data_IF_715053074836
#
_entry.id   IF_715053074836
#
_cell.length_a   1.000
_cell.length_b   1.000
_cell.length_c   1.000
_cell.angle_alpha   90.00
_cell.angle_beta   90.00
_cell.angle_gamma   90.00
#
_symmetry.space_group_name_H-M   'P 1'
#
loop_
_entity.id
_entity.type
_entity.pdbx_description
1 polymer ?
#
# COMPACT_ATOMS: atom_id res chain seq x y z
N UNK A 1 -9.49 -7.68 22.12
CA UNK A 1 -8.72 -8.28 20.75
C UNK A 1 -7.32 -7.95 20.31
N UNK A 2 -6.74 -7.05 20.60
CA UNK A 2 -5.68 -7.14 19.57
C UNK A 2 -4.47 -7.11 20.47
N UNK A 3 -4.57 -7.22 21.62
CA UNK A 3 -3.92 -8.08 22.59
C UNK A 3 -3.21 -9.73 22.14
N UNK A 4 -4.52 -10.36 22.19
CA UNK A 4 -4.98 -11.62 21.31
C UNK A 4 -4.00 -12.03 20.22
N UNK A 5 -3.91 -10.93 19.10
CA UNK A 5 -3.83 -11.42 17.63
C UNK A 5 -2.36 -10.50 18.15
N UNK A 6 -1.34 -9.86 18.90
CA UNK A 6 0.18 -9.30 19.17
C UNK A 6 0.74 -10.28 19.64
N UNK A 7 0.47 -11.13 20.95
CA UNK A 7 0.59 -12.27 21.48
C UNK A 7 0.72 -13.57 20.57
N UNK A 8 -0.61 -13.86 19.50
CA UNK A 8 0.17 -15.28 18.79
C UNK A 8 0.62 -14.24 17.84
N UNK A 9 0.86 -13.36 17.15
CA UNK A 9 2.16 -13.15 16.31
C UNK A 9 3.95 -13.09 17.17
N UNK A 10 3.80 -12.27 18.05
CA UNK A 10 4.90 -12.09 18.70
C UNK A 10 5.58 -13.69 19.26
N UNK A 11 4.63 -14.80 19.71
CA UNK A 11 5.12 -15.91 20.66
C UNK A 11 5.14 -16.52 19.66
N UNK A 12 4.45 -16.83 18.52
CA UNK A 12 5.04 -17.64 16.83
C UNK A 12 6.60 -16.95 16.56
N UNK A 13 6.82 -15.74 17.10
CA UNK A 13 7.75 -15.08 16.27
C UNK A 13 7.57 -14.98 14.61
N UNK A 14 6.22 -14.61 14.14
CA UNK A 14 6.01 -15.06 12.89
C UNK A 14 5.65 -13.13 12.28
N UNK A 15 5.74 -12.20 13.05
CA UNK A 15 5.80 -10.70 13.02
C UNK A 15 7.39 -10.63 12.67
N UNK A 16 7.99 -11.57 12.68
CA UNK A 16 9.84 -11.04 12.20
C UNK A 16 9.61 -11.23 10.86
N UNK A 17 8.74 -11.71 10.42
CA UNK A 17 9.04 -12.14 8.60
C UNK A 17 8.64 -10.88 8.13
N UNK A 18 8.00 -9.77 8.70
CA UNK A 18 7.23 -8.82 7.71
C UNK A 18 7.42 -7.60 8.59
N UNK A 19 7.69 -6.45 7.50
CA UNK A 19 7.51 -4.53 7.77
C UNK A 19 6.38 -4.83 8.08
N UNK A 20 5.82 -4.20 9.81
CA UNK A 20 4.71 -3.55 10.18
C UNK A 20 4.45 -2.23 9.36
N UNK A 21 3.09 -2.52 8.99
CA UNK A 21 2.52 -1.10 7.93
C UNK A 21 1.39 -0.32 9.01
N UNK A 22 -0.15 -0.53 9.42
CA UNK A 22 -0.88 -0.55 10.40
C UNK A 22 -1.73 -1.70 10.82
N UNK A 23 -2.24 -0.94 12.53
CA UNK A 23 -3.50 -1.97 12.89
C UNK A 23 -4.46 -1.43 12.31
N UNK A 24 -5.64 -2.38 11.63
CA UNK A 24 -6.91 -1.41 11.63
C UNK A 24 -7.68 -2.59 12.67
N UNK A 25 -8.53 -1.19 13.16
CA UNK A 25 -9.63 -1.56 14.33
C UNK A 25 -11.03 -1.87 13.73
N UNK A 26 -11.67 -2.76 13.96
CA UNK A 26 -13.35 -2.97 13.11
C UNK A 26 -14.00 -3.52 13.97
N UNK A 27 -13.85 -3.81 15.44
CA UNK A 27 -14.82 -4.39 16.39
C UNK A 27 -16.28 -3.48 16.45
N UNK A 28 -16.18 -2.53 15.68
CA UNK A 28 -17.68 -1.71 15.72
C UNK A 28 -18.53 -2.64 14.65
N UNK A 29 -18.03 -3.05 13.48
CA UNK A 29 -18.43 -3.54 12.44
C UNK A 29 -19.39 -4.22 12.48
N UNK A 30 -20.28 -4.55 11.43
CA UNK A 30 -21.41 -6.08 12.09
C UNK A 30 -20.59 -7.14 11.60
N UNK A 31 -19.62 -7.02 10.88
CA UNK A 31 -18.60 -8.43 11.00
C UNK A 31 -17.14 -8.11 11.72
N UNK A 32 -17.06 -7.83 12.85
CA UNK A 32 -16.47 -7.19 13.97
C UNK A 32 -14.50 -8.12 13.63
N UNK A 33 -13.66 -7.74 13.63
CA UNK A 33 -12.18 -8.36 13.10
C UNK A 33 -11.50 -6.94 13.46
N UNK A 34 -10.19 -7.33 13.80
CA UNK A 34 -8.62 -7.01 14.05
C UNK A 34 -7.81 -7.09 12.88
N UNK A 35 -7.05 -6.34 12.18
CA UNK A 35 -6.23 -6.23 11.27
C UNK A 35 -4.46 -6.28 12.00
N UNK A 36 -3.80 -6.72 12.07
CA UNK A 36 -2.71 -6.62 11.78
C UNK A 36 -1.61 -6.36 10.05
N UNK A 37 -2.00 -5.14 9.59
CA UNK A 37 -1.34 -5.09 8.43
C UNK A 37 0.16 -5.04 8.09
N UNK A 38 0.96 -5.84 6.86
CA UNK A 38 1.92 -5.58 7.03
C UNK A 38 2.00 -4.83 5.17
N UNK A 39 3.49 -4.49 5.02
CA UNK A 39 4.03 -3.81 3.98
C UNK A 39 4.17 -4.96 3.07
N UNK A 40 4.08 -4.63 1.48
CA UNK A 40 4.74 -5.44 0.72
C UNK A 40 5.64 -6.20 0.72
N UNK A 41 5.82 -7.86 0.53
CA UNK A 41 6.56 -8.89 0.84
C UNK A 41 6.32 -9.96 -0.23
N UNK A 42 7.48 -10.27 -0.29
CA UNK A 42 7.63 -11.35 -1.79
C UNK A 42 6.31 -12.82 -1.21
N UNK A 43 5.57 -13.04 -0.01
CA UNK A 43 5.07 -13.89 -0.36
C UNK A 43 3.63 -13.09 -0.30
N UNK A 44 3.37 -11.89 -0.85
CA UNK A 44 2.03 -11.53 -0.78
C UNK A 44 1.14 -11.46 0.36
N UNK A 45 1.11 -11.57 0.73
CA UNK A 45 0.37 -11.70 2.64
C UNK A 45 0.19 -10.34 2.99
N UNK A 46 -0.83 -9.97 2.76
CA UNK A 46 -1.01 -8.40 3.14
C UNK A 46 -1.61 -8.05 5.23
N UNK A 47 -2.01 -8.72 5.45
CA UNK A 47 -2.76 -8.82 6.93
C UNK A 47 -2.37 -10.23 7.57
N UNK A 48 -2.75 -10.04 8.95
CA UNK A 48 -2.90 -11.54 9.57
C UNK A 48 -4.31 -11.18 10.48
N UNK A 49 -5.23 -11.45 10.77
CA UNK A 49 -6.49 -10.65 11.42
C UNK A 49 -7.35 -11.91 12.33
N UNK A 50 -8.10 -11.31 13.48
CA UNK A 50 -8.87 -11.85 13.98
C UNK A 50 -10.13 -11.74 13.71
N UNK A 51 -11.14 -12.73 13.30
CA UNK A 51 -12.45 -12.06 12.90
C UNK A 51 -13.28 -12.35 14.06
N UNK A 52 -14.24 -12.28 14.76
CA UNK A 52 -15.11 -12.01 15.67
C UNK A 52 -14.94 -11.25 16.57
N UNK A 53 -15.32 -12.10 18.35
CA UNK A 53 -15.24 -11.70 19.26
C UNK A 53 -14.64 -12.19 20.38
N UNK A 54 -14.06 -11.71 21.69
CA UNK A 54 -13.48 -12.56 22.35
C UNK A 54 -14.13 -13.83 23.04
N UNK A 55 -15.60 -14.01 22.47
CA UNK A 55 -16.53 -14.97 22.72
C UNK A 55 -15.83 -16.49 21.99
N UNK A 56 -15.88 -15.48 20.81
CA UNK A 56 -15.94 -16.62 19.66
C UNK A 56 -15.05 -15.96 18.41
N UNK A 57 -14.06 -16.46 18.17
CA UNK A 57 -12.97 -15.70 16.60
C UNK A 57 -12.24 -16.63 16.13
N UNK A 58 -12.02 -16.50 14.58
CA UNK A 58 -11.36 -17.18 13.87
C UNK A 58 -9.62 -16.64 13.34
N UNK A 59 -8.86 -17.20 12.97
CA UNK A 59 -7.62 -16.51 12.34
C UNK A 59 -7.89 -16.10 11.11
N UNK A 60 -7.03 -15.36 10.18
CA UNK A 60 -7.00 -15.15 8.73
C UNK A 60 -6.01 -14.85 8.51
N UNK A 61 -5.55 -15.06 7.31
CA UNK A 61 -4.24 -14.92 6.44
C UNK A 61 -5.04 -14.57 5.52
N UNK A 62 -4.81 -12.68 5.57
CA UNK A 62 -5.28 -12.17 4.06
C UNK A 62 -4.76 -11.42 3.12
N UNK A 63 -4.17 -12.10 1.85
CA UNK A 63 -3.26 -12.25 0.65
C UNK A 63 -3.73 -12.13 -0.43
N UNK A 64 -2.90 -11.67 -1.46
CA UNK A 64 -2.91 -11.42 -2.80
C UNK A 64 -3.76 -12.85 -3.16
N UNK A 65 -4.38 -12.29 -4.28
CA UNK A 65 -5.18 -13.30 -5.28
C UNK A 65 -3.95 -13.56 -6.45
N UNK A 66 -2.78 -13.23 -6.19
CA UNK A 66 -1.09 -13.22 -6.96
C UNK A 66 -0.09 -14.04 -5.86
N UNK A 67 -1.06 -14.61 -5.15
CA UNK A 67 0.21 -15.50 -4.06
C UNK A 67 0.89 -16.83 -4.66
N UNK A 68 2.04 -16.70 -4.46
CA UNK A 68 2.40 -18.05 -5.37
C UNK A 68 1.48 -19.79 -4.91
N UNK A 69 1.20 -20.46 -5.99
CA UNK A 69 0.14 -21.40 -5.92
C UNK A 69 0.87 -22.61 -4.74
N UNK A 70 2.12 -23.08 -5.02
CA UNK A 70 2.60 -23.78 -3.70
C UNK A 70 2.53 -23.48 -2.19
N UNK A 71 2.62 -21.88 -1.96
CA UNK A 71 2.79 -21.32 -0.97
C UNK A 71 1.21 -21.29 -0.49
N UNK A 72 0.51 -21.00 -1.26
CA UNK A 72 -1.09 -20.77 -1.28
C UNK A 72 -2.10 -22.65 -0.90
N UNK A 73 -1.33 -23.85 -1.79
CA UNK A 73 -1.16 -25.10 -1.22
C UNK A 73 -1.28 -25.34 0.39
N UNK A 74 0.07 -25.09 0.58
CA UNK A 74 0.36 -25.23 1.96
C UNK A 74 -0.27 -24.76 2.57
N UNK A 75 -0.66 -23.33 2.98
CA UNK A 75 -1.16 -22.33 3.79
C UNK A 75 -3.09 -23.38 3.90
N UNK A 76 -3.25 -23.68 2.42
CA UNK A 76 -4.31 -24.63 2.53
C UNK A 76 -4.79 -25.59 3.20
N UNK A 77 -3.67 -26.02 3.62
CA UNK A 77 -3.32 -27.84 3.62
C UNK A 77 -3.30 -27.93 5.26
N UNK A 78 -3.21 -26.85 6.00
CA UNK A 78 -2.92 -26.75 7.54
C UNK A 78 -4.10 -27.35 8.26
N UNK A 79 -4.78 -27.85 9.19
CA UNK A 79 -5.55 -28.35 10.15
C UNK A 79 -6.20 -27.20 10.65
N UNK A 80 -7.37 -26.72 10.60
CA UNK A 80 -8.03 -26.08 11.38
C UNK A 80 -8.63 -25.26 9.98
N UNK A 81 -8.33 -25.57 8.90
CA UNK A 81 -8.91 -24.43 7.98
C UNK A 81 -10.29 -24.90 8.03
N UNK A 82 -11.28 -23.92 7.64
CA UNK A 82 -12.32 -23.61 7.23
C UNK A 82 -13.07 -22.63 6.56
N UNK A 83 -12.13 -21.83 5.68
CA UNK A 83 -12.74 -21.16 4.08
C UNK A 83 -11.10 -20.82 3.62
N UNK A 84 -11.22 -21.06 2.24
CA UNK A 84 -10.27 -20.76 1.25
C UNK A 84 -10.87 -19.90 0.05
N UNK A 85 -10.40 -19.00 0.28
CA UNK A 85 -10.66 -18.35 -1.15
C UNK A 85 -9.38 -17.62 -2.26
N UNK A 86 -9.58 -16.98 -3.16
CA UNK A 86 -8.40 -16.42 -3.99
C UNK A 86 -7.45 -15.71 -3.05
N UNK A 87 -8.19 -14.33 -2.04
CA UNK A 87 -7.50 -13.66 -1.41
C UNK A 87 -7.49 -14.15 0.23
N UNK A 88 -8.01 -15.37 0.76
CA UNK A 88 -7.70 -15.48 2.10
C UNK A 88 -7.76 -17.13 2.21
N UNK A 89 -7.38 -17.35 3.65
CA UNK A 89 -7.50 -18.48 4.68
C UNK A 89 -7.62 -18.23 6.06
N UNK A 90 -8.44 -18.92 6.25
CA UNK A 90 -9.15 -19.05 7.67
C UNK A 90 -8.79 -20.32 8.09
N UNK A 91 -8.84 -19.93 9.59
CA UNK A 91 -8.40 -21.01 10.39
C UNK A 91 -9.18 -20.91 11.58
N UNK A 92 -9.96 -21.95 11.86
CA UNK A 92 -10.41 -22.50 13.81
C UNK A 92 -9.61 -23.55 14.18
N UNK A 93 -8.90 -22.89 15.69
CA UNK A 93 -8.46 -24.21 16.43
C UNK A 93 -8.47 -23.34 17.56
N UNK A 94 -8.30 -24.63 18.71
CA UNK A 94 -7.71 -24.03 19.97
C UNK A 94 -6.84 -23.54 20.48
N UNK A 95 -5.75 -23.27 19.74
CA UNK A 95 -4.31 -23.65 19.57
C UNK A 95 -3.83 -22.48 18.54
N UNK A 96 -4.11 -21.56 18.90
CA UNK A 96 -3.42 -20.04 17.76
C UNK A 96 -2.42 -19.84 17.68
N UNK A 97 -0.96 -19.94 18.59
CA UNK A 97 0.19 -20.02 18.47
C UNK A 97 0.55 -20.90 17.78
N UNK A 98 0.32 -22.18 17.88
CA UNK A 98 1.20 -23.23 17.09
C UNK A 98 0.40 -23.32 15.66
N UNK A 99 -0.78 -22.60 15.28
CA UNK A 99 -0.92 -21.97 13.88
C UNK A 99 -0.04 -21.77 13.24
N UNK A 100 0.07 -20.21 14.13
CA UNK A 100 0.83 -18.91 13.68
C UNK A 100 2.68 -19.79 13.10
N UNK A 101 3.03 -20.70 14.07
CA UNK A 101 4.05 -21.17 14.36
C UNK A 101 4.39 -22.29 12.90
N UNK A 102 3.77 -23.18 12.45
CA UNK A 102 3.16 -23.69 11.04
C UNK A 102 3.09 -22.65 10.20
N UNK A 103 2.52 -21.70 10.12
CA UNK A 103 2.48 -20.85 9.05
C UNK A 103 3.44 -20.43 8.78
N UNK A 104 4.87 -19.62 10.05
CA UNK A 104 5.96 -19.12 10.04
C UNK A 104 6.81 -20.65 9.79
N UNK A 105 6.71 -21.54 9.74
CA UNK A 105 7.66 -22.62 9.24
C UNK A 105 7.52 -23.14 7.92
N UNK A 106 6.09 -22.86 7.13
CA UNK A 106 5.88 -22.77 5.36
C UNK A 106 6.63 -21.65 5.22
N UNK A 107 6.35 -20.54 5.46
CA UNK A 107 7.38 -19.12 4.82
C UNK A 107 8.86 -19.28 4.66
N UNK A 108 9.36 -19.77 6.31
CA UNK A 108 10.89 -20.09 6.36
C UNK A 108 11.00 -21.10 5.47
N UNK A 109 10.72 -21.94 4.91
CA UNK A 109 10.79 -22.88 3.79
C UNK A 109 11.56 -22.67 2.45
N UNK A 110 12.88 -23.04 2.22
CA UNK A 110 13.11 -22.06 1.33
C UNK A 110 13.31 -22.50 0.05
N UNK A 111 12.50 -23.59 -0.20
CA UNK A 111 11.85 -23.86 -1.23
C UNK A 111 11.14 -22.89 -1.34
N UNK A 112 9.70 -22.54 -0.86
CA UNK A 112 8.89 -21.42 -0.63
C UNK A 112 9.87 -20.12 -1.37
N UNK A 113 10.20 -19.55 -0.14
CA UNK A 113 11.48 -18.69 -0.54
C UNK A 113 11.54 -18.36 -1.79
N UNK A 114 12.10 -19.28 -2.42
CA UNK A 114 12.62 -19.47 -3.67
C UNK A 114 11.57 -18.97 -4.85
N UNK A 115 11.00 -20.15 -4.96
CA UNK A 115 9.27 -19.76 -5.42
C UNK A 115 8.83 -17.96 -5.20
N UNK A 116 8.68 -17.89 -4.25
CA UNK A 116 8.20 -16.66 -3.81
C UNK A 116 9.13 -15.37 -4.54
N UNK A 117 10.24 -15.40 -4.43
CA UNK A 117 11.26 -14.24 -4.89
C UNK A 117 11.28 -14.47 -6.43
N UNK A 118 10.62 -15.45 -7.12
CA UNK A 118 10.75 -15.00 -8.29
C UNK A 118 9.32 -15.25 -9.57
N UNK A 119 8.50 -15.19 -8.62
CA UNK A 119 6.91 -14.64 -8.85
C UNK A 119 7.13 -13.12 -8.54
N UNK A 120 7.71 -11.91 -9.26
CA UNK A 120 7.91 -10.59 -10.14
C UNK A 120 6.48 -10.74 -10.42
N UNK A 121 5.94 -9.05 -10.13
CA UNK A 121 4.48 -8.91 -10.93
C UNK A 121 5.33 -7.25 -11.59
N UNK A 122 6.04 -7.43 -13.32
CA UNK A 122 6.72 -6.85 -13.95
C UNK A 122 5.51 -5.92 -14.56
N UNK A 123 5.75 -4.18 -14.51
CA UNK A 123 5.45 -3.31 -14.89
C UNK A 123 5.54 -3.61 -16.66
N UNK A 124 4.08 -2.92 -17.29
CA UNK A 124 3.93 -3.37 -18.99
C UNK A 124 4.12 -2.19 -19.99
N UNK A 125 3.98 -1.04 -19.29
CA UNK A 125 3.89 0.70 -20.16
C UNK A 125 5.36 0.78 -20.20
N UNK A 126 5.54 0.90 -21.68
CA UNK A 126 7.01 0.74 -22.37
C UNK A 126 7.73 1.91 -21.89
N UNK A 127 7.56 3.10 -20.66
CA UNK A 127 8.77 3.81 -19.98
C UNK A 127 9.12 2.70 -18.54
N UNK A 128 8.02 1.68 -18.83
CA UNK A 128 8.70 1.21 -17.15
C UNK A 128 8.94 -0.66 -17.45
N UNK A 129 8.41 -1.03 -18.75
CA UNK A 129 8.71 -2.63 -19.05
C UNK A 129 9.74 -3.04 -18.29
N UNK A 130 9.17 -4.27 -17.57
CA UNK A 130 10.34 -5.25 -17.39
C UNK A 130 10.35 -4.55 -15.64
N UNK A 131 10.40 -3.42 -14.96
CA UNK A 131 10.08 -3.20 -13.53
C UNK A 131 9.75 -4.30 -12.67
N UNK A 132 10.19 -4.43 -11.61
CA UNK A 132 9.40 -5.16 -10.81
C UNK A 132 8.62 -4.45 -9.49
N UNK A 133 7.27 -4.50 -9.40
CA UNK A 133 6.34 -3.98 -9.43
C UNK A 133 6.25 -4.82 -7.78
N UNK A 134 5.62 -3.97 -6.48
CA UNK A 134 5.08 -4.39 -5.64
C UNK A 134 3.65 -5.12 -5.28
N UNK A 135 3.58 -5.99 -4.80
CA UNK A 135 2.54 -5.97 -4.62
C UNK A 135 1.44 -5.17 -3.34
N UNK A 136 0.71 -4.21 -4.16
CA UNK A 136 -0.28 -3.24 -3.74
C UNK A 136 -1.52 -3.83 -3.20
N UNK A 137 -1.97 -3.70 -2.42
CA UNK A 137 -3.76 -4.12 -1.78
C UNK A 137 -4.94 -2.81 -2.45
N UNK A 138 -5.19 -2.95 -4.13
CA UNK A 138 -5.87 -2.08 -4.70
C UNK A 138 -7.06 -2.24 -4.42
N UNK A 139 -7.43 -3.40 -2.99
CA UNK A 139 -8.62 -3.53 -2.70
C UNK A 139 -9.80 -2.89 -1.78
N UNK A 140 -8.84 -1.66 -1.06
CA UNK A 140 -8.67 -0.67 -0.06
C UNK A 140 -9.44 0.61 -0.54
N UNK A 141 -10.88 1.44 -0.08
CA UNK A 141 -10.81 2.71 -0.40
C UNK A 141 -9.94 3.76 0.29
N UNK A 142 -9.81 3.39 1.17
CA UNK A 142 -9.29 4.62 2.19
C UNK A 142 -7.61 5.35 1.46
N UNK A 143 -7.49 6.32 0.90
CA UNK A 143 -5.93 6.80 0.86
C UNK A 143 -6.16 8.45 1.57
N UNK A 144 -7.08 8.49 2.84
CA UNK A 144 -6.04 9.48 3.34
C UNK A 144 -5.41 9.15 4.91
N UNK A 145 -4.21 10.02 4.42
CA UNK A 145 -2.83 9.80 5.38
C UNK A 145 -1.75 8.92 5.02
N UNK A 146 -2.42 8.31 3.72
CA UNK A 146 -1.28 7.26 2.76
C UNK A 146 -0.63 7.84 2.25
N UNK A 147 0.81 7.27 2.02
CA UNK A 147 1.32 7.74 1.61
C UNK A 147 2.28 6.60 0.41
N UNK A 148 2.42 6.63 -0.56
CA UNK A 148 2.68 6.15 -1.99
C UNK A 148 4.16 6.04 -2.79
N UNK A 149 4.61 5.13 -2.40
CA UNK A 149 6.45 5.22 -3.37
C UNK A 149 5.56 5.32 -4.81
N UNK A 150 6.21 5.76 -5.84
CA UNK A 150 6.51 5.56 -7.49
C UNK A 150 6.65 4.21 -8.01
N UNK A 151 6.70 3.26 -6.98
CA UNK A 151 6.16 2.04 -7.77
C UNK A 151 5.03 1.68 -7.40
N UNK A 152 4.66 2.08 -6.37
CA UNK A 152 3.05 1.82 -5.92
C UNK A 152 2.16 2.75 -7.05
N UNK A 153 2.85 3.99 -7.68
CA UNK A 153 1.99 4.07 -8.58
C UNK A 153 1.68 3.50 -9.82
N UNK A 154 2.83 3.16 -10.43
CA UNK A 154 2.47 2.20 -11.20
C UNK A 154 2.08 0.94 -11.21
N UNK A 155 2.15 0.26 -9.82
CA UNK A 155 1.53 -0.76 -10.06
C UNK A 155 0.14 -0.58 -9.47
N UNK A 156 -0.66 0.13 -9.13
CA UNK A 156 -2.07 1.12 -9.15
C UNK A 156 -2.20 1.44 -10.27
N UNK A 157 -1.55 1.65 -11.23
CA UNK A 157 -1.71 2.25 -12.76
C UNK A 157 -2.37 1.29 -13.55
N UNK A 158 -1.32 -0.03 -13.34
CA UNK A 158 -1.24 -1.06 -14.79
C UNK A 158 -2.38 -1.74 -14.29
N UNK A 159 -2.42 -2.35 -12.87
CA UNK A 159 -3.67 -3.15 -12.43
C UNK A 159 -4.81 -2.58 -13.34
N UNK A 160 -5.25 -3.32 -13.93
CA UNK A 160 -7.04 -3.00 -14.59
C UNK A 160 -7.69 -4.67 -14.26
N UNK A 161 -7.50 -4.82 -13.02
CA UNK A 161 -8.64 -5.18 -12.22
C UNK A 161 -9.80 -4.77 -11.96
N UNK A 162 -11.03 -5.42 -12.21
CA UNK A 162 -12.56 -4.18 -11.61
C UNK A 162 -12.68 -4.20 -10.15
N UNK A 163 -11.67 -4.82 -9.52
CA UNK A 163 -11.65 -4.98 -8.41
C UNK A 163 -10.45 -3.91 -7.30
N UNK A 164 -9.49 -2.78 -8.36
CA UNK A 164 -8.69 -1.71 -8.46
C UNK A 164 -9.44 -0.65 -8.03
N UNK A 165 -10.00 -0.42 -6.40
CA UNK A 165 -10.49 0.63 -5.70
C UNK A 165 -9.83 1.45 -5.76
N UNK A 166 -8.58 1.46 -5.27
CA UNK A 166 -7.47 2.53 -4.96
C UNK A 166 -7.23 3.38 -6.24
N UNK A 167 -7.25 2.95 -7.31
CA UNK A 167 -7.20 3.46 -8.70
C UNK A 167 -8.40 4.37 -8.83
N UNK A 168 -9.58 3.79 -8.64
CA UNK A 168 -10.75 4.57 -8.74
C UNK A 168 -10.75 5.73 -8.10
N UNK A 169 -10.65 5.37 -6.93
CA UNK A 169 -10.52 6.73 -5.72
C UNK A 169 -9.83 7.64 -6.15
N UNK A 170 -7.98 7.07 -6.49
CA UNK A 170 -7.38 8.37 -6.99
C UNK A 170 -7.15 8.70 -8.44
N UNK A 171 -8.43 8.22 -9.21
CA UNK A 171 -9.14 8.81 -10.27
C UNK A 171 -10.12 9.81 -10.01
N UNK A 172 -10.29 10.37 -8.85
CA UNK A 172 -11.29 11.99 -8.73
C UNK A 172 -10.14 13.01 -8.85
N UNK A 173 -10.55 14.27 -8.97
CA UNK A 173 -9.98 15.74 -8.75
C UNK A 173 -9.79 15.72 -7.66
N UNK A 174 -8.92 16.40 -7.03
CA UNK A 174 -8.37 16.93 -5.99
C UNK A 174 -7.11 17.67 -5.64
N UNK A 175 -5.98 17.47 -4.40
CA UNK A 175 -5.07 18.21 -4.13
C UNK A 175 -4.36 17.41 -3.50
N UNK A 176 -3.00 17.04 -4.10
CA UNK A 176 -1.88 16.22 -3.95
C UNK A 176 -0.50 17.21 -3.36
N UNK A 177 0.23 16.29 -2.71
CA UNK A 177 1.33 16.58 -2.07
C UNK A 177 2.42 15.74 -2.89
N UNK A 178 3.63 16.01 -3.43
CA UNK A 178 4.69 14.93 -3.19
C UNK A 178 5.85 15.83 -2.42
N UNK A 179 6.81 14.77 -1.49
CA UNK A 179 7.54 14.82 -0.73
C UNK A 179 8.51 14.35 -0.53
N UNK A 180 9.84 15.00 -0.03
CA UNK A 180 11.19 13.78 0.32
C UNK A 180 10.80 13.04 1.19
N UNK A 181 11.42 12.21 1.78
CA UNK A 181 11.21 11.43 2.97
C UNK A 181 11.75 12.16 4.07
N UNK A 182 12.85 12.75 4.08
CA UNK A 182 12.75 13.63 5.14
C UNK A 182 11.70 15.04 5.58
N UNK A 183 10.83 15.09 4.45
CA UNK A 183 9.57 16.00 4.23
C UNK A 183 10.63 17.43 4.36
N UNK A 184 11.37 17.47 4.07
CA UNK A 184 12.05 18.65 3.63
C UNK A 184 11.72 19.52 2.47
N UNK A 185 11.52 19.25 1.37
CA UNK A 185 11.06 19.51 -0.48
C UNK A 185 9.59 18.55 0.27
N UNK A 186 8.84 19.91 -1.06
CA UNK A 186 7.52 19.99 -0.50
C UNK A 186 6.97 20.50 -1.86
N UNK A 187 5.98 19.15 -2.97
CA UNK A 187 5.28 20.26 -4.16
C UNK A 187 4.04 20.04 -4.17
N UNK A 188 2.92 21.13 -4.00
CA UNK A 188 2.17 20.50 -3.92
C UNK A 188 1.19 20.90 -5.37
N UNK A 189 0.90 19.72 -5.78
CA UNK A 189 -0.35 20.30 -6.79
C UNK A 189 -1.80 19.52 -7.38
N UNK A 190 -2.24 20.52 -8.13
CA UNK A 190 -3.79 19.84 -8.23
C UNK A 190 -3.97 18.92 -9.44
N UNK A 191 -4.92 18.23 -9.24
CA UNK A 191 -5.46 17.10 -10.30
C UNK A 191 -6.53 17.36 -10.56
N UNK A 192 -7.70 18.21 -12.01
CA UNK A 192 -8.57 18.55 -12.77
C UNK A 192 -8.76 17.91 -14.14
N UNK A 193 -8.05 16.63 -14.45
CA UNK A 193 -8.02 15.79 -15.54
C UNK A 193 -8.98 14.89 -15.70
N UNK A 194 -9.24 14.47 -16.45
CA UNK A 194 -10.48 12.82 -16.56
C UNK A 194 -9.62 11.72 -16.07
N UNK A 195 -8.75 11.85 -15.42
CA UNK A 195 -7.29 10.57 -14.93
C UNK A 195 -7.29 10.87 -13.42
N UNK A 196 -8.05 12.03 -13.15
CA UNK A 196 -8.00 12.24 -11.52
C UNK A 196 -6.21 12.35 -11.37
N UNK A 197 -5.94 11.95 -9.66
CA UNK A 197 -4.65 12.33 -8.89
C UNK A 197 -3.58 11.74 -10.11
N UNK A 198 -4.06 9.87 -9.51
CA UNK A 198 -3.32 9.05 -10.30
C UNK A 198 -2.89 9.12 -11.70
N UNK A 199 -3.50 9.96 -12.38
CA UNK A 199 -3.43 10.51 -13.80
C UNK A 199 -2.20 11.28 -13.58
N UNK A 200 -2.12 12.69 -13.14
CA UNK A 200 -1.41 13.43 -13.05
C UNK A 200 0.03 12.66 -12.27
N UNK A 201 0.07 12.13 -11.14
CA UNK A 201 1.24 11.58 -11.05
C UNK A 201 1.67 10.05 -11.85
N UNK A 202 1.37 9.86 -12.65
CA UNK A 202 1.81 8.88 -14.00
C UNK A 202 2.33 9.74 -15.13
N UNK A 203 1.71 10.95 -15.05
CA UNK A 203 2.38 12.09 -15.82
C UNK A 203 3.32 12.29 -15.73
N UNK A 204 3.88 12.94 -14.28
CA UNK A 204 4.92 13.42 -14.02
C UNK A 204 6.35 12.19 -13.95
N UNK A 205 5.71 11.11 -13.63
CA UNK A 205 6.71 9.87 -13.54
C UNK A 205 7.37 9.39 -14.83
N UNK A 206 6.31 9.95 -15.90
CA UNK A 206 6.15 9.74 -16.97
C UNK A 206 7.21 11.12 -17.78
N UNK A 207 7.34 11.98 -17.65
CA UNK A 207 8.54 13.05 -17.57
C UNK A 207 9.16 13.43 -17.23
N UNK A 208 9.79 12.77 -16.01
CA UNK A 208 10.53 13.08 -15.28
C UNK A 208 10.30 14.43 -14.48
N UNK A 209 8.79 14.48 -14.30
CA UNK A 209 8.35 15.78 -13.80
C UNK A 209 7.77 16.80 -14.35
N UNK A 210 6.58 17.05 -14.63
CA UNK A 210 6.06 18.03 -15.68
C UNK A 210 6.20 19.51 -15.17
N UNK A 211 6.27 19.73 -13.78
CA UNK A 211 6.65 20.69 -12.99
C UNK A 211 8.01 21.18 -13.04
N UNK A 212 8.71 22.42 -13.38
CA UNK A 212 9.66 22.68 -13.45
C UNK A 212 10.82 22.16 -12.77
N UNK A 213 10.65 22.28 -11.61
CA UNK A 213 11.45 22.24 -10.14
C UNK A 213 11.32 21.16 -9.74
N UNK A 214 10.14 19.97 -9.92
CA UNK A 214 10.15 18.88 -9.61
C UNK A 214 10.93 17.81 -10.63
N UNK A 215 11.45 18.39 -11.48
CA UNK A 215 11.56 17.85 -12.22
C UNK A 215 13.64 17.96 -11.77
N UNK A 216 13.70 18.87 -11.24
CA UNK A 216 15.24 19.32 -11.32
C UNK A 216 15.79 18.18 -9.80
N UNK A 217 14.44 18.27 -8.84
CA UNK A 217 14.71 17.58 -7.75
C UNK A 217 14.72 15.94 -7.56
N UNK A 218 13.83 15.51 -8.83
CA UNK A 218 14.28 14.05 -9.54
C UNK A 218 15.21 13.79 -10.61
N UNK A 219 15.87 14.68 -10.80
CA UNK A 219 16.82 14.31 -11.74
C UNK A 219 18.13 14.21 -10.81
N UNK A 220 18.22 15.25 -9.27
CA UNK A 220 19.11 14.82 -8.79
C UNK A 220 19.21 13.71 -7.68
N UNK A 221 18.25 13.14 -7.41
CA UNK A 221 17.80 12.72 -6.11
C UNK A 221 17.01 11.01 -6.33
N UNK A 222 16.49 11.56 -7.94
CA UNK A 222 15.83 9.93 -8.09
C UNK A 222 14.44 10.17 -7.61
N UNK A 223 13.28 9.39 -8.07
CA UNK A 223 11.91 9.16 -7.47
C UNK A 223 11.92 8.19 -5.93
N UNK A 224 13.25 7.86 -5.63
CA UNK A 224 13.08 6.77 -4.83
C UNK A 224 12.79 7.73 -3.68
N UNK A 225 13.36 8.76 -3.72
CA UNK A 225 12.92 9.99 -2.54
C UNK A 225 12.28 10.12 -2.33
N UNK A 226 10.79 10.34 -3.06
CA UNK A 226 10.12 11.04 -3.10
C UNK A 226 8.87 9.59 -2.66
N UNK A 227 7.88 11.02 -2.30
CA UNK A 227 6.45 10.16 -1.22
C UNK A 227 5.38 10.96 -1.79
N UNK A 228 4.47 10.09 -2.41
CA UNK A 228 3.36 10.87 -2.63
C UNK A 228 2.37 10.56 -1.82
N UNK A 229 1.34 11.68 -1.96
CA UNK A 229 0.02 11.34 -0.52
C UNK A 229 -1.09 12.45 -1.11
N UNK A 230 -2.26 12.06 -1.00
CA UNK A 230 -3.20 12.72 -1.49
C UNK A 230 -3.75 14.05 -0.22
N UNK A 231 -4.33 14.61 -0.32
CA UNK A 231 -4.84 15.94 0.55
C UNK A 231 -5.73 16.07 0.41
N UNK A 232 -6.55 16.20 -0.29
CA UNK A 232 -8.70 16.61 -0.24
C UNK A 232 -8.60 16.01 -1.82
N UNK A 233 -10.22 15.66 -1.71
CA UNK A 233 -10.50 15.75 -3.12
C UNK A 233 -11.95 16.75 -3.55
N UNK A 234 -11.86 17.30 -4.49
CA UNK A 234 -12.02 18.87 -5.36
C UNK A 234 -12.45 18.84 -6.48
N UNK A 235 -13.86 18.84 -6.57
CA UNK A 235 -14.62 18.98 -7.73
C UNK A 235 -14.77 20.17 -8.29
N UNK A 236 -14.56 21.40 -7.23
CA UNK A 236 -14.80 23.05 -7.60
C UNK A 236 -14.02 23.79 -8.88
N UNK A 237 -14.46 24.43 -9.73
CA UNK A 237 -13.76 24.88 -11.23
C UNK A 237 -12.67 25.84 -10.56
N UNK A 238 -12.58 25.98 -9.07
CA UNK A 238 -11.67 27.32 -8.74
C UNK A 238 -10.40 26.40 -7.50
N UNK A 239 -10.54 25.27 -8.38
CA UNK A 239 -9.44 23.76 -7.48
C UNK A 239 -7.75 24.42 -7.70
N UNK A 240 -7.66 25.59 -8.65
CA UNK A 240 -6.14 26.58 -8.19
C UNK A 240 -6.50 27.18 -6.98
N UNK A 241 -6.94 27.98 -6.76
CA UNK A 241 -7.62 28.82 -5.59
C UNK A 241 -7.24 27.85 -4.46
N UNK A 242 -7.72 26.50 -4.52
CA UNK A 242 -7.70 25.30 -3.47
C UNK A 242 -6.29 25.20 -3.28
N UNK A 243 -5.72 24.85 -4.52
CA UNK A 243 -4.22 24.53 -4.56
C UNK A 243 -3.30 25.59 -3.93
N UNK A 244 -3.48 26.54 -4.36
CA UNK A 244 -2.75 28.21 -3.39
C UNK A 244 -3.10 27.62 -2.55
N UNK A 245 -3.72 27.93 -1.27
CA UNK A 245 -4.57 27.49 -0.11
C UNK A 245 -3.41 26.59 0.25
N UNK A 246 -3.33 25.31 0.07
CA UNK A 246 -2.20 24.17 0.51
C UNK A 246 -1.06 24.66 0.37
N UNK A 247 -0.49 25.74 -0.53
CA UNK A 247 0.85 26.08 -0.97
C UNK A 247 1.51 26.76 -0.12
N UNK A 248 0.38 27.44 0.54
CA UNK A 248 0.40 28.77 1.80
C UNK A 248 0.80 27.80 2.76
N UNK A 249 -0.19 26.95 3.15
CA UNK A 249 0.06 26.17 4.18
C UNK A 249 1.19 25.53 4.72
N UNK A 250 1.51 24.38 3.69
CA UNK A 250 2.12 23.22 3.60
C UNK A 250 3.45 23.97 2.62
N UNK A 251 3.41 24.20 1.23
CA UNK A 251 4.41 24.96 0.72
C UNK A 251 5.25 25.74 1.09
N UNK A 252 5.16 26.33 2.81
CA UNK A 252 6.03 27.41 3.22
C UNK A 252 6.62 26.58 4.13
N UNK A 253 6.92 25.42 4.38
CA UNK A 253 7.08 24.56 5.65
C UNK A 253 8.45 24.55 5.05
N UNK A 254 9.89 25.07 4.99
CA UNK A 254 10.90 24.40 4.09
C UNK A 254 11.82 24.57 5.22
N UNK A 255 12.80 23.41 4.70
CA UNK A 255 14.32 23.11 5.41
C UNK A 255 14.58 22.70 4.21
N UNK A 256 15.69 23.32 3.43
CA UNK A 256 16.60 22.81 2.33
C UNK A 256 16.58 23.36 0.90
N UNK A 257 17.48 22.97 0.04
CA UNK A 257 18.06 23.54 -1.34
C UNK A 257 16.88 23.68 -2.65
N UNK A 258 15.61 22.79 -2.25
CA UNK A 258 14.71 22.72 -2.76
C UNK A 258 13.68 23.06 -1.98
N UNK A 259 13.20 24.38 -1.87
CA UNK A 259 12.04 25.01 -1.08
C UNK A 259 10.46 25.07 -2.02
N UNK A 260 9.95 25.08 -0.85
CA UNK A 260 8.76 24.75 -1.93
C UNK A 260 8.22 25.76 -2.53
N UNK A 261 8.43 26.92 -2.40
CA UNK A 261 7.98 28.19 -3.66
C UNK A 261 8.79 28.05 -4.57
N UNK A 262 9.68 27.74 -4.37
CA UNK A 262 10.38 27.24 -6.07
C UNK A 262 9.97 25.81 -6.68
N UNK A 263 9.81 24.94 -6.00
CA UNK A 263 8.82 23.62 -6.55
C UNK A 263 7.60 24.15 -6.98
N UNK A 264 6.82 24.88 -6.57
CA UNK A 264 5.69 25.26 -6.78
C UNK A 264 5.28 26.37 -7.47
N UNK A 265 6.50 27.13 -8.23
CA UNK A 265 6.68 28.40 -9.02
C UNK A 265 6.97 27.42 -10.35
N UNK A 266 5.94 27.71 -11.45
CA UNK A 266 5.84 26.76 -12.27
C UNK A 266 6.01 28.60 -13.21
#
# INVERSE_FOLDING_TARGET
>A
MFDILEEILLKSELVTLFTFRKKDDKTDNEKPHISYRVKSNMYRIRAFELWGNVDGFYFRVYHSNKINDNLKKKLSTINGVINNTDSIVDYKTDDYIELAVTIKNILTNDEIINECQTNGVFARTSKFEGLDLPDIDVSQNDVMGQTFTWKDIIGIWEDNSKNNNLKKVLSQNGIYIQRSKDGKSRYIGSAYSSEGIIGRWMKHLNSNGDAQHLNLFVLENGYNEIVFSFIEFYEGDDIVKRENLWKNTLGTINYGPYNGIQLNNN
#
